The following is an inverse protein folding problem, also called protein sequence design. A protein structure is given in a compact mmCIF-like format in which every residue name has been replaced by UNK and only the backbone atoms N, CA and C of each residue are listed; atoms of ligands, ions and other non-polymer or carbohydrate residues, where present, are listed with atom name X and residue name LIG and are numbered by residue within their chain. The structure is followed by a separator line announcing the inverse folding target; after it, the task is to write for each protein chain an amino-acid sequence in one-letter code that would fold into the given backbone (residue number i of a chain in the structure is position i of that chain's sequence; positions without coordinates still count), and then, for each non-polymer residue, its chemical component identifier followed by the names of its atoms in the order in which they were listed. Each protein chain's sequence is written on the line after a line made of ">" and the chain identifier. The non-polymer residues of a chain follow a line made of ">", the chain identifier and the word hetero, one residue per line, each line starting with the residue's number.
data_IF_292710279142
#
_entry.id   IF_292710279142
#
_cell.length_a   1.000
_cell.length_b   1.000
_cell.length_c   1.000
_cell.angle_alpha   90.00
_cell.angle_beta   90.00
_cell.angle_gamma   90.00
#
_symmetry.space_group_name_H-M   'P 1'
#
loop_
_entity.id
_entity.type
_entity.pdbx_description
1 polymer ?
#
# COMPACT_ATOMS: atom_id res chain seq x y z
N UNK A 1 33.70 4.88 4.37
CA UNK A 1 34.78 3.44 4.40
C UNK A 1 33.43 2.39 4.41
N UNK A 2 33.10 1.82 3.83
CA UNK A 2 31.28 1.25 3.85
C UNK A 2 31.86 -0.63 4.09
N UNK A 3 31.98 -0.48 5.08
CA UNK A 3 32.48 -2.08 5.45
C UNK A 3 31.37 -3.19 5.16
N UNK A 4 31.66 -3.65 3.75
CA UNK A 4 31.23 -4.81 3.23
C UNK A 4 30.95 -6.20 4.38
N UNK A 5 29.92 -6.09 4.91
CA UNK A 5 29.29 -7.40 5.97
C UNK A 5 29.12 -8.47 4.66
N UNK A 6 30.21 -9.34 4.95
CA UNK A 6 30.07 -10.37 4.04
C UNK A 6 29.08 -11.67 5.04
N UNK A 7 28.17 -11.78 4.98
CA UNK A 7 27.56 -12.58 5.44
C UNK A 7 28.27 -14.22 5.19
N UNK A 8 29.30 -14.77 5.67
CA UNK A 8 29.70 -16.25 5.39
C UNK A 8 29.07 -16.93 5.77
N UNK A 9 28.96 -17.12 6.75
CA UNK A 9 28.05 -18.53 7.98
C UNK A 9 27.08 -18.58 8.37
N UNK A 10 26.17 -18.87 7.91
CA UNK A 10 24.78 -19.39 8.11
C UNK A 10 24.63 -20.48 9.28
N UNK A 11 23.89 -20.58 9.62
CA UNK A 11 24.09 -21.74 11.28
C UNK A 11 23.50 -22.68 10.38
N UNK A 12 24.10 -24.14 10.66
CA UNK A 12 24.00 -24.77 9.75
C UNK A 12 22.42 -25.75 9.75
N UNK A 13 21.43 -25.25 10.61
CA UNK A 13 20.45 -25.77 10.95
C UNK A 13 19.69 -24.98 9.83
N UNK A 14 19.87 -23.68 9.46
CA UNK A 14 19.31 -22.34 8.58
C UNK A 14 19.44 -23.20 7.04
N UNK A 15 20.60 -23.43 6.95
CA UNK A 15 20.90 -24.45 5.53
C UNK A 15 20.35 -25.73 4.95
N UNK A 16 20.38 -26.56 6.32
CA UNK A 16 19.51 -27.68 6.19
C UNK A 16 17.98 -27.44 5.66
N UNK A 17 17.02 -26.27 6.52
CA UNK A 17 15.90 -25.81 6.70
C UNK A 17 15.50 -25.31 5.12
N UNK A 18 16.80 -24.25 4.30
CA UNK A 18 16.51 -24.04 3.01
C UNK A 18 16.60 -24.99 1.89
N UNK A 19 17.50 -26.14 2.40
CA UNK A 19 17.57 -27.11 1.20
C UNK A 19 15.83 -28.31 1.37
N UNK A 20 15.33 -27.96 2.39
CA UNK A 20 14.19 -28.94 2.62
C UNK A 20 12.86 -27.96 1.91
N UNK A 21 13.36 -26.59 1.60
CA UNK A 21 12.33 -25.19 1.32
C UNK A 21 11.76 -25.73 0.05
N UNK A 22 10.17 -25.78 -0.12
CA UNK A 22 9.63 -25.92 -1.35
C UNK A 22 9.83 -24.18 -2.19
N UNK A 23 10.64 -24.47 -3.85
CA UNK A 23 11.19 -23.59 -4.14
C UNK A 23 9.73 -22.95 -4.35
N UNK A 24 9.98 -20.99 -4.61
CA UNK A 24 8.37 -20.22 -4.80
C UNK A 24 9.13 -19.90 -6.43
N UNK A 25 8.45 -19.80 -7.14
CA UNK A 25 8.95 -19.00 -8.81
C UNK A 25 9.13 -17.67 -8.30
N UNK A 26 9.68 -16.63 -8.54
CA UNK A 26 9.50 -15.36 -7.97
C UNK A 26 8.47 -14.84 -8.98
N UNK A 27 7.11 -14.26 -8.53
CA UNK A 27 6.15 -13.83 -8.48
C UNK A 27 6.08 -12.39 -8.21
N UNK A 28 7.11 -11.42 -7.78
CA UNK A 28 7.26 -10.20 -7.44
C UNK A 28 7.13 -9.59 -8.78
N UNK A 29 6.00 -8.96 -9.45
CA UNK A 29 5.93 -8.06 -11.01
C UNK A 29 7.31 -6.78 -10.42
N UNK A 30 8.45 -7.02 -11.98
CA UNK A 30 9.24 -5.79 -11.49
C UNK A 30 8.57 -4.79 -10.49
N UNK A 31 9.60 -4.01 -9.85
CA UNK A 31 9.24 -2.47 -9.34
C UNK A 31 8.34 -1.47 -10.14
N UNK A 32 8.12 -1.21 -11.44
CA UNK A 32 7.87 -0.15 -12.07
C UNK A 32 5.93 -1.10 -12.52
N UNK A 33 6.49 -2.22 -12.29
CA UNK A 33 4.60 -3.20 -12.12
C UNK A 33 4.16 -3.02 -11.05
N UNK A 34 4.93 -3.00 -9.61
CA UNK A 34 4.65 -2.82 -8.66
C UNK A 34 3.37 -1.68 -8.10
N UNK A 35 3.83 -0.55 -8.68
CA UNK A 35 3.21 0.37 -8.49
C UNK A 35 2.10 0.79 -9.46
N UNK A 36 0.69 0.44 -8.38
CA UNK A 36 -0.58 0.50 -9.01
C UNK A 36 -1.00 1.65 -9.26
N UNK A 37 -0.21 2.59 -10.30
CA UNK A 37 -0.85 4.11 -10.93
C UNK A 37 -2.45 3.78 -11.17
N UNK A 38 -3.36 4.37 -10.12
CA UNK A 38 -4.41 4.63 -10.56
C UNK A 38 -5.08 5.99 -11.36
N UNK A 39 -5.91 6.05 -12.33
CA UNK A 39 -5.34 7.03 -12.96
C UNK A 39 -6.46 7.82 -12.43
N UNK A 40 -6.49 9.47 -11.96
CA UNK A 40 -7.31 10.19 -10.94
C UNK A 40 -8.15 11.46 -12.11
N UNK A 41 -9.35 11.08 -11.81
CA UNK A 41 -9.95 12.32 -12.79
C UNK A 41 -10.40 13.21 -11.49
N UNK A 42 -10.22 14.99 -12.14
CA UNK A 42 -10.35 15.95 -11.70
C UNK A 42 -11.83 16.25 -11.67
N UNK A 43 -12.86 16.06 -10.08
CA UNK A 43 -14.13 16.61 -10.39
C UNK A 43 -14.53 17.14 -9.10
N UNK A 44 -15.46 18.51 -9.40
CA UNK A 44 -15.64 19.46 -8.54
C UNK A 44 -17.17 18.62 -7.93
N UNK A 45 -17.16 18.73 -6.25
CA UNK A 45 -18.44 18.42 -5.85
C UNK A 45 -18.24 18.93 -4.40
N UNK A 46 -19.22 19.53 -4.22
CA UNK A 46 -19.31 20.20 -2.87
C UNK A 46 -19.67 19.34 -2.06
N UNK A 47 -19.31 19.15 -0.36
CA UNK A 47 -19.50 18.66 0.84
C UNK A 47 -19.85 19.41 1.85
N UNK A 48 -20.81 18.59 2.49
CA UNK A 48 -21.07 19.50 3.87
C UNK A 48 -20.15 19.59 5.38
N UNK A 49 -19.97 21.12 5.76
CA UNK A 49 -19.01 21.55 6.64
C UNK A 49 -18.97 20.37 7.26
N UNK A 50 -19.30 19.68 8.06
CA UNK A 50 -19.41 18.94 9.11
C UNK A 50 -18.28 17.72 8.99
N UNK A 51 -19.00 17.15 7.41
CA UNK A 51 -17.73 16.10 7.01
C UNK A 51 -16.02 16.42 6.48
N UNK A 52 -16.21 17.59 5.99
CA UNK A 52 -14.93 18.06 5.48
C UNK A 52 -13.90 18.57 7.12
N UNK A 53 -14.85 19.26 8.40
CA UNK A 53 -14.02 18.96 9.79
C UNK A 53 -13.55 17.99 10.55
N UNK A 54 -14.50 16.64 9.89
CA UNK A 54 -14.12 15.13 10.09
C UNK A 54 -12.57 14.90 9.51
N UNK A 55 -12.77 15.44 8.24
CA UNK A 55 -11.61 14.54 7.56
C UNK A 55 -10.46 15.34 7.97
N UNK A 56 -10.34 16.89 7.68
CA UNK A 56 -9.02 17.75 8.73
C UNK A 56 -8.69 16.79 9.68
N UNK A 57 -9.41 16.93 11.03
CA UNK A 57 -9.09 16.17 11.96
C UNK A 57 -8.14 15.05 12.10
N UNK A 58 -9.02 14.43 11.13
CA UNK A 58 -8.52 12.76 11.11
C UNK A 58 -7.25 12.29 10.22
N UNK A 59 -7.15 13.70 9.29
CA UNK A 59 -5.83 13.63 8.42
C UNK A 59 -4.19 14.10 8.97
N UNK A 60 -5.13 15.31 10.23
CA UNK A 60 -3.80 15.84 11.42
C UNK A 60 -3.49 14.90 11.89
N UNK A 61 -4.22 13.94 12.29
CA UNK A 61 -3.76 13.06 13.20
C UNK A 61 -3.00 11.93 12.58
N UNK A 62 -3.41 11.69 11.74
CA UNK A 62 -2.68 10.46 10.45
C UNK A 62 -1.58 10.62 9.88
N UNK A 63 -1.15 11.82 9.73
CA UNK A 63 -0.25 12.74 9.31
C UNK A 63 -0.13 13.06 7.33
N UNK A 64 -1.46 12.86 6.91
CA UNK A 64 -2.15 12.43 5.74
C UNK A 64 -2.53 13.62 5.25
N UNK A 65 -3.12 13.65 3.78
CA UNK A 65 -3.66 15.32 3.01
C UNK A 65 -5.20 14.54 2.95
N UNK A 66 -5.93 15.24 3.35
CA UNK A 66 -7.71 15.26 4.19
C UNK A 66 -8.45 14.35 2.42
N UNK A 67 -7.72 15.17 1.40
CA UNK A 67 -8.37 14.91 -0.10
C UNK A 67 -8.03 12.78 -0.10
N UNK A 68 -6.82 12.57 0.56
CA UNK A 68 -6.28 11.57 0.61
C UNK A 68 -7.35 10.45 1.14
N UNK A 69 -7.98 10.85 2.26
CA UNK A 69 -8.83 10.17 3.10
C UNK A 69 -10.55 10.24 2.22
N UNK A 70 -10.80 11.42 1.73
CA UNK A 70 -12.03 11.23 1.12
C UNK A 70 -12.03 10.46 -0.34
N UNK A 71 -10.52 10.48 -1.08
CA UNK A 71 -10.58 9.40 -2.08
C UNK A 71 -10.57 8.20 -1.72
N UNK A 72 -10.01 7.55 -0.96
CA UNK A 72 -9.92 6.29 -0.16
C UNK A 72 -11.70 6.26 0.37
N UNK A 73 -12.42 6.81 0.86
CA UNK A 73 -13.44 6.53 0.82
C UNK A 73 -14.58 6.18 -0.37
N UNK A 74 -14.52 7.07 -1.38
CA UNK A 74 -15.68 7.01 -2.71
C UNK A 74 -14.86 5.32 -2.89
N UNK A 75 -13.32 5.32 -3.26
CA UNK A 75 -13.39 4.22 -3.59
C UNK A 75 -13.79 2.76 -3.16
N UNK A 76 -13.53 2.93 -1.74
CA UNK A 76 -13.90 2.04 -1.01
C UNK A 76 -15.58 1.64 -1.01
N UNK A 77 -16.17 3.01 -1.49
CA UNK A 77 -17.48 2.45 -1.55
C UNK A 77 -18.06 2.16 -2.83
N UNK A 78 -17.57 2.83 -3.62
CA UNK A 78 -17.52 2.22 -5.19
C UNK A 78 -17.20 0.58 -5.31
N UNK A 79 -15.90 0.39 -4.69
CA UNK A 79 -15.38 -1.10 -4.62
C UNK A 79 -16.51 -1.71 -4.29
N UNK A 80 -16.91 -1.61 -2.95
CA UNK A 80 -18.33 -2.17 -1.99
C UNK A 80 -19.86 -2.34 -3.23
N UNK A 81 -20.39 -1.45 -3.94
CA UNK A 81 -21.53 -1.59 -4.12
C UNK A 81 -21.39 -1.67 -6.04
N UNK A 82 -19.79 -1.72 -6.54
CA UNK A 82 -19.64 -2.02 -7.83
C UNK A 82 -20.31 -3.32 -8.57
N UNK A 83 -20.74 -4.10 -7.42
CA UNK A 83 -21.14 -5.62 -7.86
C UNK A 83 -22.95 -5.40 -7.79
N UNK A 84 -23.30 -4.34 -6.90
CA UNK A 84 -24.85 -4.43 -6.49
C UNK A 84 -25.47 -3.50 -8.05
N UNK A 85 -24.54 -2.81 -9.02
CA UNK A 85 -25.55 -2.17 -10.33
C UNK A 85 -24.88 -2.92 -10.95
#
# INVERSE_FOLDING_TARGET
>A
MNENTIYSDAPNDIAKMLRNGKRIDDFLPPPDKLVRRVPKVKVTIALNQQSLEFFKKAAKKNNVKYQTMINELLDRYAEKYSDTI
#
